data_IF_180520472319
#
_entry.id   IF_180520472319
#
_cell.length_a   1.000
_cell.length_b   1.000
_cell.length_c   1.000
_cell.angle_alpha   90.00
_cell.angle_beta   90.00
_cell.angle_gamma   90.00
#
_symmetry.space_group_name_H-M   'P 1'
#
loop_
_entity.id
_entity.type
_entity.pdbx_description
1 polymer ?
#
# COMPACT_ATOMS: atom_id res chain seq x y z
N UNK A 1 -22.98 -11.53 -13.52
CA UNK A 1 -22.74 -10.69 -15.11
C UNK A 1 -23.90 -10.51 -16.13
N UNK A 2 -24.18 -8.82 -16.44
CA UNK A 2 -25.04 -8.68 -16.86
C UNK A 2 -24.80 -7.71 -18.10
N UNK A 3 -25.47 -7.89 -19.44
CA UNK A 3 -25.12 -7.02 -20.49
C UNK A 3 -24.72 -5.22 -20.58
N UNK A 4 -24.40 -4.23 -20.63
CA UNK A 4 -24.04 -2.87 -20.15
C UNK A 4 -23.86 -2.84 -18.80
N UNK A 5 -23.11 -3.32 -18.08
CA UNK A 5 -22.90 -3.31 -16.40
C UNK A 5 -21.15 -3.25 -16.89
N UNK A 6 -20.67 -2.17 -15.79
CA UNK A 6 -19.74 -1.89 -15.65
C UNK A 6 -18.68 -2.65 -14.74
N UNK A 7 -17.76 -3.49 -14.79
CA UNK A 7 -17.20 -4.30 -13.60
C UNK A 7 -16.93 -3.50 -12.71
N UNK A 8 -16.58 -4.39 -11.26
CA UNK A 8 -16.19 -3.48 -10.09
C UNK A 8 -14.96 -3.27 -9.99
N UNK A 9 -14.55 -2.46 -10.34
CA UNK A 9 -12.92 -2.36 -10.32
C UNK A 9 -12.32 -1.54 -8.80
N UNK A 10 -11.15 -1.96 -8.09
CA UNK A 10 -10.48 -1.20 -7.10
C UNK A 10 -8.89 -1.00 -7.77
N UNK A 11 -9.12 -0.68 -8.83
CA UNK A 11 -7.34 -0.34 -9.54
C UNK A 11 -7.40 1.06 -9.36
N UNK A 12 -6.03 1.15 -8.51
CA UNK A 12 -5.55 2.52 -8.64
C UNK A 12 -3.89 2.59 -8.67
N UNK A 13 -4.13 2.61 -10.19
CA UNK A 13 -2.72 2.80 -10.50
C UNK A 13 -2.13 4.78 -10.22
N UNK A 14 -1.48 5.17 -9.53
CA UNK A 14 -1.30 6.07 -8.71
C UNK A 14 0.31 6.75 -9.45
N UNK A 15 -0.01 7.99 -9.81
CA UNK A 15 1.20 9.08 -10.03
C UNK A 15 1.20 10.02 -8.85
N UNK A 16 2.10 10.65 -8.70
CA UNK A 16 2.38 12.04 -7.64
C UNK A 16 3.25 12.85 -8.29
N UNK A 17 2.90 14.10 -8.16
CA UNK A 17 3.30 15.13 -9.35
C UNK A 17 3.23 16.18 -8.07
N UNK A 18 4.49 16.84 -8.03
CA UNK A 18 5.00 17.76 -7.19
C UNK A 18 5.48 19.19 -7.94
N UNK A 19 4.85 20.30 -7.84
CA UNK A 19 5.16 21.21 -9.27
C UNK A 19 5.21 20.97 -9.95
N UNK A 20 4.11 20.21 -11.02
CA UNK A 20 4.22 19.47 -12.42
C UNK A 20 4.58 18.30 -12.84
N UNK A 21 5.83 17.92 -11.95
CA UNK A 21 7.04 17.04 -11.99
C UNK A 21 6.44 15.56 -11.46
N UNK A 22 6.61 14.07 -12.05
CA UNK A 22 6.85 12.94 -11.10
C UNK A 22 7.68 12.85 -10.04
N UNK A 23 6.85 12.64 -9.11
CA UNK A 23 7.81 12.20 -7.96
C UNK A 23 7.60 11.43 -7.51
N UNK A 24 6.63 10.13 -7.57
CA UNK A 24 5.99 8.86 -7.15
C UNK A 24 5.05 8.15 -8.22
N UNK A 25 5.52 7.10 -8.87
CA UNK A 25 4.53 5.88 -9.42
C UNK A 25 4.21 4.59 -8.85
N UNK A 26 3.24 4.14 -8.08
CA UNK A 26 2.92 3.47 -7.16
C UNK A 26 1.83 2.31 -8.00
N UNK A 27 1.66 1.19 -7.56
CA UNK A 27 0.74 0.31 -7.92
C UNK A 27 0.81 -0.84 -7.15
N UNK A 28 -0.52 -1.67 -6.57
CA UNK A 28 -0.09 -2.93 -6.61
C UNK A 28 -1.53 -3.99 -6.75
N UNK A 29 -1.51 -5.16 -7.07
CA UNK A 29 -2.49 -6.02 -6.96
C UNK A 29 -3.27 -6.06 -5.60
N UNK A 30 -4.00 -6.73 -5.47
CA UNK A 30 -4.51 -6.89 -4.58
C UNK A 30 -6.42 -7.13 -4.30
N UNK A 31 -7.45 -6.98 -5.10
CA UNK A 31 -8.63 -6.57 -4.77
C UNK A 31 -9.26 -5.61 -4.04
N UNK A 32 -9.60 -5.99 -3.32
CA UNK A 32 -10.38 -4.48 -2.43
C UNK A 32 -9.26 -3.84 -2.02
N UNK A 33 -8.38 -4.43 -1.55
CA UNK A 33 -6.67 -3.83 -0.54
C UNK A 33 -5.83 -2.61 -1.31
N UNK A 34 -6.25 -3.04 -2.90
CA UNK A 34 -5.41 -2.25 -3.72
C UNK A 34 -5.62 -0.66 -2.90
N UNK A 35 -6.82 -0.29 -3.18
CA UNK A 35 -7.12 1.41 -2.25
C UNK A 35 -5.95 1.46 -1.44
N UNK A 36 -6.80 0.57 0.09
CA UNK A 36 -5.62 1.15 1.43
C UNK A 36 -4.20 0.64 1.25
N UNK A 37 -3.57 -0.32 0.54
CA UNK A 37 -2.38 -0.54 -0.15
C UNK A 37 -1.56 0.47 -0.92
N UNK A 38 -2.13 1.32 -1.74
CA UNK A 38 -1.79 2.19 -2.16
C UNK A 38 -1.64 3.54 -1.23
N UNK A 39 -2.50 3.76 -0.85
CA UNK A 39 -2.99 4.90 -0.01
C UNK A 39 -1.58 5.02 1.10
N UNK A 40 -1.22 3.82 1.79
CA UNK A 40 -0.15 3.73 2.73
C UNK A 40 0.83 3.49 2.37
N UNK A 41 1.34 3.52 1.02
CA UNK A 41 2.59 3.46 0.08
C UNK A 41 2.86 4.97 0.04
N UNK A 42 1.65 5.81 -0.78
CA UNK A 42 1.83 7.31 -0.79
C UNK A 42 2.17 8.20 0.47
N UNK A 43 1.16 7.56 1.86
CA UNK A 43 1.27 8.35 2.66
C UNK A 43 2.70 8.13 3.69
N UNK A 44 3.48 7.21 3.31
CA UNK A 44 4.43 6.44 3.97
C UNK A 44 5.64 7.40 3.11
N UNK A 45 5.42 7.28 1.68
CA UNK A 45 6.57 8.11 1.01
C UNK A 45 6.36 9.58 1.49
N UNK A 46 5.05 10.19 1.06
CA UNK A 46 4.90 11.72 0.94
C UNK A 46 4.95 12.35 2.60
N UNK A 47 4.60 11.60 3.43
CA UNK A 47 4.40 12.38 4.52
C UNK A 47 5.28 12.07 5.63
N UNK A 48 5.56 10.76 5.65
CA UNK A 48 6.52 10.21 6.82
C UNK A 48 8.23 10.34 5.84
N UNK A 49 8.29 10.71 4.80
CA UNK A 49 9.58 10.70 4.16
C UNK A 49 10.29 9.50 3.91
N UNK A 50 9.42 8.38 3.79
CA UNK A 50 10.45 6.82 3.38
C UNK A 50 11.02 6.35 2.24
N UNK A 51 11.82 5.73 2.48
CA UNK A 51 12.18 5.33 0.69
C UNK A 51 11.10 4.50 0.74
N UNK A 52 11.06 3.81 -1.01
CA UNK A 52 10.50 3.08 -1.84
C UNK A 52 10.88 1.54 -1.04
N UNK A 53 11.99 1.08 -0.24
CA UNK A 53 11.87 0.17 0.46
C UNK A 53 11.13 -0.12 1.95
N UNK A 54 11.59 1.04 2.13
CA UNK A 54 10.82 1.14 3.69
C UNK A 54 9.65 0.83 3.69
N UNK A 55 9.05 1.75 3.23
CA UNK A 55 7.27 2.19 2.57
C UNK A 55 6.14 0.97 2.09
N UNK A 56 7.38 -0.17 1.13
CA UNK A 56 6.77 -1.17 0.74
C UNK A 56 7.00 -2.33 1.97
N UNK A 57 7.72 -2.46 2.63
CA UNK A 57 7.89 -3.64 3.68
C UNK A 57 7.42 -3.20 5.06
N UNK A 58 6.95 -1.79 5.27
CA UNK A 58 6.14 -1.27 6.50
C UNK A 58 5.07 -2.56 6.63
N UNK A 59 4.52 -2.99 7.98
CA UNK A 59 3.24 -3.59 7.99
C UNK A 59 2.18 -2.76 7.74
N UNK A 60 1.02 -3.16 6.74
CA UNK A 60 -0.44 -2.80 6.56
C UNK A 60 -0.99 -2.92 7.34
N UNK A 61 -2.36 -2.57 6.84
CA UNK A 61 -3.96 -1.93 7.28
C UNK A 61 -4.95 -2.31 6.65
N UNK A 62 -5.99 -2.96 6.60
CA UNK A 62 -7.03 -2.40 5.88
C UNK A 62 -8.59 -2.48 6.65
N UNK A 63 -9.14 -1.77 6.30
CA UNK A 63 -10.49 -1.38 7.16
C UNK A 63 -10.95 -1.33 5.41
N UNK A 64 -12.67 -1.91 5.43
CA UNK A 64 -13.31 -1.63 3.95
C UNK A 64 -15.08 -1.97 4.45
N UNK A 65 -15.40 -1.64 5.32
CA UNK A 65 -16.27 -1.23 6.34
C UNK A 65 -17.38 -2.25 6.47
N UNK A 66 -17.33 -3.27 5.58
CA UNK A 66 -17.87 -4.65 5.43
C UNK A 66 -17.32 -6.07 4.91
N UNK A 67 -16.41 -6.99 5.38
CA UNK A 67 -16.74 -7.05 7.20
C UNK A 67 -16.35 -6.32 8.27
N UNK A 68 -17.01 -5.91 8.98
CA UNK A 68 -16.31 -5.03 10.18
C UNK A 68 -15.24 -5.47 10.70
N UNK A 69 -14.10 -5.78 9.97
CA UNK A 69 -12.85 -5.79 10.78
C UNK A 69 -11.78 -5.22 10.11
N UNK A 70 -10.87 -4.80 11.30
CA UNK A 70 -9.38 -4.20 10.93
C UNK A 70 -8.22 -5.38 10.82
N UNK A 71 -8.03 -5.51 9.65
CA UNK A 71 -7.32 -6.46 8.89
C UNK A 71 -6.00 -5.87 9.08
N UNK A 72 -5.37 -6.28 9.92
CA UNK A 72 -3.71 -5.99 9.53
C UNK A 72 -2.55 -6.83 9.79
N UNK A 73 -1.37 -6.92 9.18
CA UNK A 73 -0.06 -7.71 9.22
C UNK A 73 0.10 -7.87 10.20
N UNK A 74 1.19 -8.82 10.60
CA UNK A 74 1.90 -8.67 11.81
C UNK A 74 3.07 -8.08 11.66
N UNK A 75 3.67 -7.59 12.73
CA UNK A 75 4.86 -6.63 12.95
C UNK A 75 4.26 -5.43 13.26
N UNK A 76 2.96 -5.00 13.40
CA UNK A 76 2.52 -4.00 14.31
C UNK A 76 2.77 -4.32 15.83
N UNK A 77 3.22 -2.60 16.36
CA UNK A 77 3.17 -2.82 17.99
C UNK A 77 1.87 -3.15 18.94
N UNK A 78 2.62 -4.25 19.48
CA UNK A 78 1.34 -4.96 20.49
C UNK A 78 0.50 -3.18 20.88
N UNK A 79 1.36 -2.60 21.39
CA UNK A 79 0.87 -1.28 22.25
C UNK A 79 -0.54 -0.91 21.06
N UNK A 80 -0.09 -0.41 19.97
CA UNK A 80 -0.69 0.18 18.80
C UNK A 80 -2.03 -0.90 18.62
N UNK A 81 -1.59 -1.80 18.60
CA UNK A 81 -2.96 -3.10 18.61
C UNK A 81 -3.66 -2.80 19.64
N UNK A 82 -3.52 -2.65 20.98
CA UNK A 82 -4.08 -2.30 22.40
C UNK A 82 -4.83 -1.07 22.11
N UNK A 83 -4.20 -0.05 21.35
CA UNK A 83 -4.57 1.19 21.49
C UNK A 83 -6.20 0.70 20.61
N UNK A 84 -5.87 0.17 19.24
CA UNK A 84 -6.84 0.08 18.19
C UNK A 84 -8.37 -0.61 18.68
N UNK A 85 -7.76 -1.57 19.33
CA UNK A 85 -8.90 -2.68 20.48
C UNK A 85 -10.19 -1.59 21.15
N UNK A 86 -8.80 -0.70 22.18
CA UNK A 86 -9.09 0.21 22.61
C UNK A 86 -10.54 1.20 21.85
N UNK A 87 -10.29 2.04 20.75
CA UNK A 87 -11.19 2.55 20.15
C UNK A 87 -12.63 1.76 19.63
N UNK A 88 -12.49 0.25 19.86
CA UNK A 88 -13.54 -0.17 19.53
C UNK A 88 -13.21 -1.18 18.24
N UNK A 89 -12.42 -1.29 17.28
CA UNK A 89 -11.89 -1.92 16.22
C UNK A 89 -11.95 -3.06 16.62
N UNK A 90 -12.41 -4.38 15.32
CA UNK A 90 -12.22 -5.48 15.84
C UNK A 90 -11.43 -5.99 14.80
N UNK A 91 -9.97 -5.92 15.56
CA UNK A 91 -8.19 -6.07 14.82
C UNK A 91 -8.08 -7.75 14.64
N UNK A 92 -7.77 -8.11 13.61
CA UNK A 92 -7.43 -9.23 12.81
C UNK A 92 -6.26 -9.51 12.44
N UNK A 93 -5.20 -10.25 12.73
CA UNK A 93 -4.00 -10.45 12.28
C UNK A 93 -4.25 -11.60 11.23
N UNK A 94 -4.11 -11.14 9.91
CA UNK A 94 -4.23 -11.62 8.46
C UNK A 94 -2.72 -12.08 7.71
N UNK A 95 -2.73 -12.93 7.04
CA UNK A 95 -1.71 -12.72 5.94
C UNK A 95 -1.52 -11.45 5.51
N UNK A 96 0.13 -11.56 4.49
CA UNK A 96 0.39 -9.79 3.98
C UNK A 96 -0.76 -9.74 2.83
N UNK A 97 -0.84 -8.19 2.45
CA UNK A 97 -1.62 -7.80 1.76
C UNK A 97 -0.94 -6.82 0.54
N UNK A 98 -1.69 -7.20 -0.90
CA UNK A 98 -0.61 -6.46 -1.52
C UNK A 98 0.63 -6.48 -2.04
N UNK A 99 1.34 -6.01 -2.85
CA UNK A 99 2.59 -6.35 -3.63
C UNK A 99 2.85 -5.02 -4.18
N UNK A 100 3.24 -4.11 -3.90
CA UNK A 100 3.72 -2.86 -4.92
C UNK A 100 4.91 -3.13 -5.35
N UNK A 101 4.59 -2.40 -6.71
CA UNK A 101 5.43 -1.83 -7.35
C UNK A 101 6.15 -0.23 -6.95
N UNK A 102 6.51 0.29 -7.24
CA UNK A 102 7.37 1.13 -6.41
C UNK A 102 8.34 2.25 -7.07
N UNK A 103 7.70 3.56 -7.91
CA UNK A 103 9.28 3.73 -8.45
C UNK A 103 9.46 5.46 -7.90
N UNK A 104 10.31 5.86 -7.05
CA UNK A 104 10.20 7.30 -6.95
C UNK A 104 11.45 7.91 -7.35
N UNK A 105 11.05 9.24 -7.37
CA UNK A 105 11.76 10.30 -8.72
C UNK A 105 12.81 11.31 -7.54
N UNK A 106 13.57 11.34 -8.14
CA UNK A 106 14.54 12.20 -6.62
C UNK A 106 15.49 13.31 -8.01
N UNK A 107 15.68 14.35 -7.51
CA UNK A 107 16.79 15.35 -8.49
C UNK A 107 18.02 14.30 -8.80
N UNK A 108 18.76 13.55 -8.10
CA UNK A 108 19.60 12.70 -8.21
C UNK A 108 19.49 11.37 -8.84
N UNK A 109 18.13 11.01 -9.02
CA UNK A 109 17.69 9.81 -9.67
C UNK A 109 16.71 8.81 -9.43
N UNK A 110 16.39 7.62 -10.10
CA UNK A 110 15.22 6.94 -9.91
C UNK A 110 15.48 6.06 -9.16
N UNK A 111 14.37 5.94 -7.40
CA UNK A 111 14.38 5.10 -6.63
C UNK A 111 13.21 4.08 -6.55
N UNK A 112 13.94 2.55 -7.22
CA UNK A 112 12.79 1.43 -7.59
C UNK A 112 12.64 0.45 -6.64
N UNK A 113 11.89 0.12 -6.37
CA UNK A 113 11.86 -1.45 -5.29
C UNK A 113 10.83 -1.99 -5.28
N UNK A 114 10.19 -3.08 -5.43
CA UNK A 114 10.02 -4.55 -5.64
C UNK A 114 9.57 -5.11 -3.94
N UNK A 115 7.72 -5.04 -3.81
CA UNK A 115 7.69 -5.24 -2.47
C UNK A 115 8.23 -7.04 -2.20
N UNK A 116 8.71 -7.06 -1.01
CA UNK A 116 9.10 -8.39 -0.35
C UNK A 116 8.02 -9.50 -0.59
N UNK A 117 6.73 -9.03 -0.60
CA UNK A 117 5.77 -9.44 -0.45
C UNK A 117 5.56 -10.84 -1.94
N UNK A 118 6.04 -9.96 -2.23
CA UNK A 118 6.17 -10.29 -3.93
C UNK A 118 7.72 -10.99 -4.50
N UNK A 119 7.98 -12.73 -4.12
CA UNK A 119 9.04 -13.22 -4.31
C UNK A 119 9.71 -13.48 -5.51
N UNK A 120 9.03 -13.22 -6.62
CA UNK A 120 9.28 -12.83 -7.67
C UNK A 120 9.38 -11.78 -8.24
N UNK A 121 9.48 -10.79 -7.88
CA UNK A 121 9.24 -9.04 -8.16
C UNK A 121 10.72 -9.01 -8.36
N UNK A 122 11.27 -8.24 -9.08
CA UNK A 122 12.67 -7.32 -9.31
C UNK A 122 12.56 -5.95 -9.91
N UNK A 123 13.60 -5.57 -9.27
CA UNK A 123 13.77 -3.99 -9.73
C UNK A 123 14.87 -4.09 -10.35
N UNK A 124 14.94 -3.73 -11.65
CA UNK A 124 16.38 -3.57 -12.83
C UNK A 124 16.59 -2.00 -12.79
N UNK A 125 18.23 -1.68 -12.72
CA UNK A 125 18.11 -0.06 -13.26
C UNK A 125 19.54 -0.20 -13.99
N UNK A 126 20.05 0.08 -14.95
CA UNK A 126 21.20 0.74 -15.93
C UNK A 126 20.93 2.34 -15.50
#
# INVERSE_FOLDING_TARGET
VAAKKRPLSSMTPTLVLKDGKPTLVTGSPGGARIITTVLQTVVNTIDFGMNPAEAASTPRIHHQWLPDELRVEKGLSPDTLAILQKQGYKVSVKPTMGRTQTIQLRDDGLYGYSDPRNPDGQTLGY
#
